data_IF_637354734727
#
_entry.id   IF_637354734727
#
_cell.length_a   1.000
_cell.length_b   1.000
_cell.length_c   1.000
_cell.angle_alpha   90.00
_cell.angle_beta   90.00
_cell.angle_gamma   90.00
#
_symmetry.space_group_name_H-M   'P 1'
#
loop_
_entity.id
_entity.type
_entity.pdbx_description
1 polymer ?
#
# COMPACT_ATOMS: atom_id res chain seq x y z
N UNK A 1 -16.33 -16.59 -11.85
CA UNK A 1 -15.98 -15.66 -10.74
C UNK A 1 -17.11 -14.81 -10.64
N UNK A 2 -18.12 -14.76 -10.24
CA UNK A 2 -19.73 -14.05 -9.60
C UNK A 2 -19.09 -12.61 -9.76
N UNK A 3 -19.23 -11.34 -10.43
CA UNK A 3 -19.59 -10.05 -10.61
C UNK A 3 -19.30 -9.45 -9.01
N UNK A 4 -20.26 -10.10 -8.49
CA UNK A 4 -20.94 -9.39 -6.95
C UNK A 4 -19.56 -10.25 -5.92
N UNK A 5 -18.98 -11.18 -5.68
CA UNK A 5 -18.12 -11.76 -5.27
C UNK A 5 -17.03 -10.67 -5.33
N UNK A 6 -15.98 -10.55 -6.22
CA UNK A 6 -15.32 -9.56 -6.59
C UNK A 6 -15.53 -8.28 -5.81
N UNK A 7 -16.69 -7.55 -5.86
CA UNK A 7 -16.91 -6.25 -5.39
C UNK A 7 -17.15 -6.46 -3.92
N UNK A 8 -17.83 -7.62 -3.07
CA UNK A 8 -17.49 -7.56 -1.61
C UNK A 8 -16.20 -7.92 -1.15
N UNK A 9 -15.34 -8.46 -1.73
CA UNK A 9 -14.01 -8.33 -1.64
C UNK A 9 -13.30 -7.47 -1.48
N UNK A 10 -13.32 -6.75 -2.85
CA UNK A 10 -13.06 -5.17 -2.38
C UNK A 10 -13.12 -4.17 -1.58
N UNK A 11 -14.55 -4.67 -1.77
CA UNK A 11 -14.87 -3.60 0.04
C UNK A 11 -14.38 -4.00 1.25
N UNK A 12 -14.18 -5.55 1.37
CA UNK A 12 -14.12 -6.11 2.57
C UNK A 12 -12.04 -5.74 2.90
N UNK A 13 -11.73 -6.15 1.83
CA UNK A 13 -9.99 -5.66 1.87
C UNK A 13 -9.16 -3.98 2.07
N UNK A 14 -10.50 -3.22 1.44
CA UNK A 14 -10.66 -2.05 1.71
C UNK A 14 -10.49 -1.47 3.24
N UNK A 15 -11.99 -1.76 3.83
CA UNK A 15 -12.26 -1.71 5.55
C UNK A 15 -11.20 -2.28 5.99
N UNK A 16 -10.57 -3.62 5.38
CA UNK A 16 -9.24 -4.17 6.47
C UNK A 16 -7.83 -3.36 6.03
N UNK A 17 -7.64 -2.78 5.03
CA UNK A 17 -6.46 -1.68 5.00
C UNK A 17 -6.96 -0.70 5.76
N UNK A 18 -7.57 -0.04 6.29
CA UNK A 18 -7.77 1.26 6.85
C UNK A 18 -7.51 1.66 8.61
N UNK A 19 -7.40 -0.12 9.08
CA UNK A 19 -7.26 -0.38 10.12
C UNK A 19 -6.12 -1.27 10.75
N UNK A 20 -5.34 -1.40 9.20
CA UNK A 20 -3.92 -1.68 10.02
C UNK A 20 -2.72 -0.24 10.18
N UNK A 21 -2.70 -0.67 11.53
CA UNK A 21 -1.53 0.26 12.05
C UNK A 21 0.00 0.41 11.26
N UNK A 22 0.17 1.44 10.74
CA UNK A 22 1.59 1.68 10.01
C UNK A 22 2.52 1.87 11.08
N UNK A 23 3.70 0.76 10.44
CA UNK A 23 4.97 0.78 11.48
C UNK A 23 5.82 1.33 10.65
N UNK A 24 6.32 3.00 10.52
CA UNK A 24 7.06 3.77 9.59
C UNK A 24 8.73 2.99 9.55
N UNK A 25 9.08 2.47 8.11
CA UNK A 25 10.26 2.83 8.26
C UNK A 25 10.93 3.78 7.54
N UNK A 26 12.26 4.44 7.88
CA UNK A 26 12.98 5.23 7.68
C UNK A 26 13.88 5.01 6.40
N UNK A 27 12.97 5.24 4.98
CA UNK A 27 13.29 5.71 3.83
C UNK A 27 12.52 6.37 2.87
N UNK A 28 13.41 6.92 2.70
CA UNK A 28 12.74 7.90 1.23
C UNK A 28 12.90 7.93 0.04
N UNK A 29 11.68 8.30 -0.57
CA UNK A 29 11.73 8.35 -2.27
C UNK A 29 11.52 9.88 -2.36
N UNK A 30 12.32 10.16 -3.44
CA UNK A 30 12.30 10.88 -4.04
C UNK A 30 11.38 11.62 -4.93
N UNK A 31 10.19 12.72 -4.83
CA UNK A 31 9.13 13.07 -5.94
C UNK A 31 9.51 12.83 -7.23
N UNK A 32 10.41 12.95 -7.51
CA UNK A 32 11.07 12.97 -9.52
C UNK A 32 11.55 12.01 -9.96
N UNK A 33 11.43 10.49 -9.34
CA UNK A 33 11.58 9.28 -9.09
C UNK A 33 10.68 8.14 -9.81
N UNK A 34 11.08 7.10 -10.73
CA UNK A 34 10.58 5.78 -10.88
C UNK A 34 10.99 4.95 -9.90
N UNK A 35 10.33 4.45 -8.96
CA UNK A 35 10.86 2.83 -8.37
C UNK A 35 10.08 2.16 -8.58
N UNK A 36 11.71 0.57 -8.77
CA UNK A 36 11.37 -0.94 -9.07
C UNK A 36 11.41 -1.18 -7.35
N UNK A 37 10.80 -2.05 -6.65
CA UNK A 37 10.96 -2.54 -5.55
C UNK A 37 10.72 -4.32 -5.93
N UNK A 38 11.90 -4.62 -5.79
CA UNK A 38 12.73 -6.19 -5.86
C UNK A 38 13.25 -6.28 -4.67
N UNK A 39 13.19 -7.89 -4.84
CA UNK A 39 13.92 -9.14 -3.47
C UNK A 39 12.82 -10.06 -3.49
N UNK A 40 13.42 -11.26 -2.24
CA UNK A 40 12.32 -12.11 -1.67
C UNK A 40 11.02 -12.29 -1.18
N UNK A 41 10.30 -13.09 -1.61
CA UNK A 41 8.81 -13.48 -0.96
C UNK A 41 9.06 -12.88 0.26
N UNK A 42 7.64 -11.86 0.78
CA UNK A 42 7.57 -12.06 1.91
C UNK A 42 8.78 -10.72 2.40
N UNK A 43 9.82 -10.06 1.94
CA UNK A 43 10.23 -9.14 2.11
C UNK A 43 10.03 -7.59 2.57
N UNK A 44 8.40 -7.32 2.10
CA UNK A 44 7.62 -6.42 2.80
C UNK A 44 7.29 -5.26 1.63
N UNK A 45 7.69 -5.62 0.75
CA UNK A 45 8.26 -4.59 -1.12
C UNK A 45 6.42 -3.94 -1.08
N UNK A 46 5.45 -5.03 -1.19
CA UNK A 46 4.19 -4.08 -1.06
C UNK A 46 3.64 -3.80 0.22
N UNK A 47 4.37 -3.33 1.49
CA UNK A 47 4.04 -2.85 2.90
C UNK A 47 4.96 -1.27 2.28
N UNK A 48 5.81 -1.81 2.01
CA UNK A 48 7.00 -0.27 1.53
C UNK A 48 6.08 0.64 0.65
N UNK A 49 5.32 0.37 -0.58
CA UNK A 49 4.09 1.06 -1.13
C UNK A 49 3.29 1.09 -0.98
N UNK A 50 2.73 0.46 0.25
CA UNK A 50 1.13 0.75 1.01
C UNK A 50 1.94 1.56 1.73
N UNK A 51 2.72 2.13 2.27
CA UNK A 51 3.62 3.50 3.48
C UNK A 51 3.77 4.81 2.26
N UNK A 52 4.17 4.42 1.49
CA UNK A 52 4.37 5.59 0.25
C UNK A 52 3.14 6.02 -0.27
N UNK A 53 2.35 5.00 -0.16
CA UNK A 53 1.30 5.73 -0.80
C UNK A 53 0.21 6.45 0.43
N UNK A 54 0.19 6.04 1.68
CA UNK A 54 -0.44 6.57 2.72
C UNK A 54 0.58 8.17 3.42
N UNK A 55 1.85 8.16 2.56
CA UNK A 55 2.49 9.56 2.70
C UNK A 55 1.70 10.40 1.89
N UNK A 56 1.79 10.29 0.54
CA UNK A 56 1.68 10.75 -0.67
C UNK A 56 0.35 11.70 -0.14
N UNK A 57 -0.55 10.50 0.16
CA UNK A 57 -2.42 10.92 0.90
C UNK A 57 -2.37 11.87 1.97
N UNK A 58 -1.29 11.70 2.83
CA UNK A 58 -1.07 12.88 3.72
C UNK A 58 -0.56 14.24 3.86
N UNK A 59 0.13 14.15 2.66
CA UNK A 59 0.64 15.69 1.79
C UNK A 59 -0.03 16.52 0.33
N UNK A 60 -0.88 15.60 0.45
CA UNK A 60 -2.30 16.30 -0.63
C UNK A 60 -3.13 16.83 0.15
N UNK A 61 -3.39 16.82 1.78
CA UNK A 61 -4.03 17.29 2.78
C UNK A 61 -3.74 18.89 2.93
#
# INVERSE_FOLDING_TARGET
>A
MEKNVIKSLIIEYQQFTEKITLTERDIHLSDQLNYVFVGLRRAGKSYLMYQQIQHLLKEEI
#
